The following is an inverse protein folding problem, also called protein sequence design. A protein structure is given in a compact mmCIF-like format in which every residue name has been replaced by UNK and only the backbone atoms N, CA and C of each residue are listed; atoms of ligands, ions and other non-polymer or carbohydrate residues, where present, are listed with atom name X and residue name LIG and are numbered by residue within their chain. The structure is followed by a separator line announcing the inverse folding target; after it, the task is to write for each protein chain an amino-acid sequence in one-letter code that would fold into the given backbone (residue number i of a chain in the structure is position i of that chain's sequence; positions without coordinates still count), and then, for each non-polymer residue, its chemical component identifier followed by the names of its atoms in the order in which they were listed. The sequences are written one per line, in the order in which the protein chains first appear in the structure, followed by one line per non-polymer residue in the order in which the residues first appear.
data_IF_174055341032
#
_entry.id   IF_174055341032
#
_cell.length_a   1.000
_cell.length_b   1.000
_cell.length_c   1.000
_cell.angle_alpha   90.00
_cell.angle_beta   90.00
_cell.angle_gamma   90.00
#
_symmetry.space_group_name_H-M   'P 1'
#
loop_
_entity.id
_entity.type
_entity.pdbx_description
1 polymer ?
#
# COMPACT_ATOMS: atom_id res chain seq x y z
N UNK A 1 -29.10 20.00 -48.74
CA UNK A 1 -27.80 20.15 -48.27
C UNK A 1 -27.03 19.23 -47.89
N UNK A 2 -26.00 18.35 -48.84
CA UNK A 2 -25.41 17.45 -48.62
C UNK A 2 -24.08 17.53 -47.60
N UNK A 3 -24.06 16.95 -46.30
CA UNK A 3 -22.85 16.45 -45.45
C UNK A 3 -21.42 15.55 -46.45
N UNK A 4 -20.36 16.85 -46.86
CA UNK A 4 -19.17 15.80 -46.92
C UNK A 4 -18.34 15.06 -46.16
N UNK A 5 -19.06 13.93 -46.45
CA UNK A 5 -18.15 12.36 -45.56
C UNK A 5 -16.09 13.09 -46.28
N UNK A 6 -15.60 13.00 -45.13
CA UNK A 6 -14.02 13.01 -45.04
C UNK A 6 -13.55 11.47 -45.61
N UNK A 7 -12.60 11.40 -46.78
CA UNK A 7 -12.37 10.45 -47.10
C UNK A 7 -11.20 10.20 -45.84
N UNK A 8 -11.45 8.95 -45.77
CA UNK A 8 -10.70 7.61 -44.66
C UNK A 8 -9.48 7.68 -45.24
N UNK A 9 -8.36 8.06 -44.67
CA UNK A 9 -7.00 7.41 -44.97
C UNK A 9 -6.55 6.31 -45.02
N UNK A 10 -6.21 5.42 -45.61
CA UNK A 10 -6.09 3.59 -45.73
C UNK A 10 -4.68 3.02 -44.86
N UNK A 11 -4.14 4.62 -44.16
CA UNK A 11 -2.87 3.84 -43.72
C UNK A 11 -3.23 4.08 -42.26
N UNK A 12 -4.22 3.92 -42.05
CA UNK A 12 -4.75 3.78 -40.40
C UNK A 12 -5.58 2.18 -40.10
N UNK A 13 -5.25 1.39 -41.38
CA UNK A 13 -5.85 0.22 -40.85
C UNK A 13 -4.46 -1.19 -40.92
N UNK A 14 -3.31 -0.57 -41.33
CA UNK A 14 -2.30 -1.62 -41.49
C UNK A 14 -1.62 -1.57 -39.77
N UNK A 15 -2.33 -1.46 -38.64
CA UNK A 15 -1.36 -2.13 -37.34
C UNK A 15 -2.15 -3.17 -37.07
N UNK A 16 -1.10 -4.29 -36.49
CA UNK A 16 -1.18 -5.47 -36.17
C UNK A 16 -1.57 -5.77 -35.29
N UNK A 17 -2.66 -6.59 -34.69
CA UNK A 17 -3.90 -6.59 -33.57
C UNK A 17 -2.58 -6.45 -32.74
N UNK A 18 -1.39 -6.81 -32.11
CA UNK A 18 -0.83 -6.26 -31.01
C UNK A 18 -0.48 -5.30 -30.74
N UNK A 19 -0.62 -4.25 -31.47
CA UNK A 19 0.03 -2.69 -31.11
C UNK A 19 -1.40 -1.65 -31.09
N UNK A 20 -2.65 -2.37 -31.15
CA UNK A 20 -3.97 -2.09 -30.54
C UNK A 20 -3.96 -1.36 -29.33
N UNK A 21 -3.08 -1.88 -28.04
CA UNK A 21 -3.54 -1.77 -26.69
C UNK A 21 -2.41 -0.74 -26.58
N UNK A 22 -1.95 -0.04 -27.39
CA UNK A 22 -1.12 0.88 -26.77
C UNK A 22 -1.36 2.83 -27.58
N UNK A 23 -2.58 2.66 -28.75
CA UNK A 23 -3.05 3.50 -29.29
C UNK A 23 -4.48 4.11 -28.42
N UNK A 24 -5.09 3.58 -27.78
CA UNK A 24 -6.24 3.92 -26.86
C UNK A 24 -5.51 4.73 -25.47
N UNK A 25 -4.87 4.74 -25.26
CA UNK A 25 -4.18 5.36 -23.51
C UNK A 25 -4.30 7.14 -23.83
N UNK A 26 -3.92 7.92 -25.33
CA UNK A 26 -3.64 9.38 -25.16
C UNK A 26 -5.04 9.83 -25.57
N UNK A 27 -6.19 9.68 -25.41
CA UNK A 27 -7.81 10.84 -25.86
C UNK A 27 -8.56 10.52 -24.62
N UNK A 28 -8.25 10.38 -23.43
CA UNK A 28 -8.89 10.98 -22.45
C UNK A 28 -8.06 11.67 -21.12
N UNK A 29 -7.52 12.27 -21.50
CA UNK A 29 -7.23 13.14 -20.41
C UNK A 29 -6.50 14.69 -21.21
N UNK A 30 -7.85 15.03 -21.22
CA UNK A 30 -7.94 16.38 -21.18
C UNK A 30 -8.61 16.29 -19.62
N UNK A 31 -7.79 16.82 -18.40
CA UNK A 31 -8.28 17.59 -17.52
C UNK A 31 -8.58 18.95 -18.13
N UNK A 32 -10.04 18.91 -17.84
CA UNK A 32 -10.50 20.67 -18.26
C UNK A 32 -10.14 21.18 -16.73
N UNK A 33 -8.95 22.00 -16.98
CA UNK A 33 -8.40 23.01 -16.36
C UNK A 33 -9.47 24.12 -16.94
N UNK A 34 -10.61 24.08 -16.14
CA UNK A 34 -11.55 25.96 -16.13
C UNK A 34 -10.33 27.11 -16.97
N UNK A 35 -10.55 27.36 -17.80
CA UNK A 35 -9.96 28.45 -17.88
C UNK A 35 -9.85 29.91 -17.65
N UNK A 36 -9.50 30.58 -17.04
CA UNK A 36 -9.52 31.57 -16.15
C UNK A 36 -10.79 32.79 -17.08
N UNK A 37 -10.85 32.53 -18.16
CA UNK A 37 -12.17 33.45 -18.55
C UNK A 37 -13.73 33.07 -18.26
N UNK A 38 -13.99 31.01 -18.06
CA UNK A 38 -15.00 30.70 -17.46
C UNK A 38 -15.32 30.47 -15.81
N UNK A 39 -14.28 30.79 -15.34
CA UNK A 39 -14.31 31.61 -13.91
C UNK A 39 -15.19 32.65 -13.70
N UNK A 40 -14.88 33.75 -14.83
CA UNK A 40 -15.39 35.05 -14.50
C UNK A 40 -17.18 35.33 -15.01
N UNK A 41 -17.46 33.83 -15.72
CA UNK A 41 -18.80 33.94 -16.25
C UNK A 41 -19.84 33.34 -14.81
N UNK A 42 -18.95 32.39 -14.29
CA UNK A 42 -19.83 31.64 -13.19
C UNK A 42 -20.00 32.66 -12.40
N UNK A 43 -19.36 33.80 -11.89
CA UNK A 43 -19.78 34.48 -10.82
C UNK A 43 -19.14 33.92 -9.53
N UNK A 44 -18.24 33.22 -9.05
CA UNK A 44 -18.11 32.29 -7.87
C UNK A 44 -16.93 33.20 -7.54
N UNK A 45 -17.23 33.86 -6.01
CA UNK A 45 -15.99 34.78 -5.04
C UNK A 45 -15.07 33.96 -5.13
N UNK A 46 -13.86 34.77 -4.79
CA UNK A 46 -12.57 33.81 -4.70
C UNK A 46 -12.20 34.45 -2.73
N UNK A 47 -12.34 33.18 -2.46
CA UNK A 47 -12.26 33.24 -0.91
C UNK A 47 -10.33 33.88 -0.54
N UNK A 48 -10.21 34.84 -0.20
CA UNK A 48 -8.84 35.23 0.11
C UNK A 48 -8.65 35.47 1.75
N UNK A 49 -7.26 34.65 2.06
CA UNK A 49 -6.66 34.95 3.40
C UNK A 49 -7.54 34.62 4.66
N UNK A 50 -6.59 33.85 5.43
CA UNK A 50 -5.62 34.39 6.09
C UNK A 50 -4.28 32.92 6.82
N UNK A 51 -2.88 33.19 6.02
CA UNK A 51 -1.39 33.65 6.66
C UNK A 51 -1.25 32.83 7.96
N UNK A 52 0.07 32.21 7.75
CA UNK A 52 1.06 32.78 8.15
C UNK A 52 2.60 32.36 7.97
N UNK A 53 3.70 33.31 7.42
CA UNK A 53 4.56 32.72 7.10
C UNK A 53 5.93 31.76 7.48
N UNK A 54 6.83 31.05 7.08
CA UNK A 54 7.95 31.50 6.74
C UNK A 54 8.70 31.13 5.53
N UNK A 55 9.96 32.25 5.41
CA UNK A 55 10.43 32.41 3.96
C UNK A 55 11.37 31.39 3.73
N UNK A 56 11.65 30.12 3.32
CA UNK A 56 13.05 29.89 1.92
C UNK A 56 14.25 30.28 2.14
N UNK A 57 15.45 29.51 2.09
CA UNK A 57 16.71 29.73 2.08
C UNK A 57 16.92 29.22 0.79
N UNK A 58 17.17 28.69 -0.67
CA UNK A 58 17.92 28.54 -1.26
C UNK A 58 19.18 28.52 -1.21
N UNK A 59 19.48 26.49 -1.74
CA UNK A 59 21.30 26.88 -2.98
C UNK A 59 21.29 25.33 -3.94
N UNK A 60 21.87 25.91 -4.84
CA UNK A 60 21.74 25.06 -6.22
C UNK A 60 22.42 23.57 -6.47
N UNK A 61 22.36 23.13 -7.49
CA UNK A 61 22.88 21.28 -7.31
C UNK A 61 24.17 21.58 -7.17
N UNK A 62 24.98 20.27 -6.76
CA UNK A 62 25.75 19.35 -6.79
C UNK A 62 25.24 17.88 -6.91
N UNK A 63 26.18 17.75 -8.46
CA UNK A 63 26.21 16.34 -8.87
C UNK A 63 26.91 15.85 -8.07
N UNK A 64 26.90 14.74 -7.13
CA UNK A 64 27.26 13.60 -6.57
C UNK A 64 26.93 12.57 -7.22
N UNK A 65 28.18 11.57 -8.31
CA UNK A 65 28.62 10.35 -8.20
C UNK A 65 28.42 9.53 -7.24
N UNK A 66 27.98 8.08 -7.30
CA UNK A 66 28.00 7.58 -5.99
C UNK A 66 29.87 7.44 -5.58
N UNK A 67 29.62 6.91 -4.11
CA UNK A 67 30.34 5.80 -3.21
C UNK A 67 29.17 4.80 -2.45
N UNK A 68 29.61 3.54 -3.53
CA UNK A 68 28.45 2.45 -1.87
C UNK A 68 29.32 2.62 -0.86
N UNK A 69 28.92 3.24 0.35
CA UNK A 69 29.24 2.52 1.16
C UNK A 69 28.55 1.49 1.70
N UNK A 70 28.75 0.58 1.37
CA UNK A 70 28.55 -1.14 2.38
C UNK A 70 28.62 -0.60 3.57
N UNK A 71 27.66 -0.89 4.38
CA UNK A 71 27.62 -0.91 5.72
C UNK A 71 27.58 -2.50 6.04
N UNK A 72 28.38 -3.47 5.87
CA UNK A 72 28.53 -4.32 6.86
C UNK A 72 29.33 -3.32 8.76
N UNK A 73 28.22 -4.23 9.09
CA UNK A 73 28.55 -4.10 11.05
C UNK A 73 28.43 -2.81 11.71
N UNK A 74 27.03 -2.80 12.03
CA UNK A 74 25.98 -2.45 12.93
C UNK A 74 24.90 -3.24 13.42
N UNK A 75 25.48 -4.31 14.30
CA UNK A 75 25.29 -4.80 15.44
C UNK A 75 24.48 -3.98 16.22
N UNK A 76 23.28 -3.64 16.29
CA UNK A 76 22.66 -3.45 16.78
C UNK A 76 21.72 -4.58 17.61
N UNK A 77 21.98 -5.55 18.37
CA UNK A 77 21.35 -6.47 19.36
C UNK A 77 21.13 -5.63 20.31
N UNK A 78 20.09 -5.30 20.06
CA UNK A 78 19.04 -5.12 21.38
C UNK A 78 18.49 -5.94 22.04
N UNK A 79 19.41 -5.89 23.22
CA UNK A 79 19.34 -6.70 24.52
C UNK A 79 17.94 -7.77 24.72
N UNK A 80 18.06 -9.16 23.53
CA UNK A 80 17.76 -10.21 24.20
C UNK A 80 17.30 -10.91 26.08
N UNK A 81 16.82 -10.01 26.05
CA UNK A 81 16.27 -10.07 27.68
C UNK A 81 15.21 -11.08 27.21
N UNK A 82 15.08 -12.73 27.64
CA UNK A 82 14.04 -13.81 27.47
C UNK A 82 12.70 -12.67 28.02
N UNK A 83 12.46 -11.99 26.65
CA UNK A 83 11.34 -11.22 26.44
C UNK A 83 10.29 -12.53 26.45
N UNK A 84 9.48 -12.94 27.40
CA UNK A 84 8.34 -14.01 27.46
C UNK A 84 7.40 -14.14 26.21
N UNK A 85 8.48 -15.05 25.24
CA UNK A 85 7.35 -14.76 24.02
C UNK A 85 5.89 -16.01 24.41
N UNK A 86 4.72 -15.26 24.20
CA UNK A 86 3.94 -15.79 24.47
C UNK A 86 3.10 -16.64 22.97
N UNK A 87 3.02 -17.94 22.89
CA UNK A 87 2.18 -18.30 21.87
C UNK A 87 0.75 -18.30 21.91
N UNK A 88 0.55 -17.37 20.87
CA UNK A 88 -1.01 -17.09 20.79
C UNK A 88 -1.56 -18.33 20.16
N UNK A 89 -1.27 -19.00 18.76
CA UNK A 89 -1.88 -19.85 18.22
C UNK A 89 -0.84 -20.20 17.05
N UNK A 90 -1.66 -20.50 15.87
CA UNK A 90 -0.82 -21.17 14.28
C UNK A 90 -2.31 -20.70 13.58
N UNK A 91 -1.18 -20.27 12.03
CA UNK A 91 -1.51 -19.89 11.01
C UNK A 91 -2.45 -21.28 10.26
N UNK A 92 -3.75 -20.66 10.04
CA UNK A 92 -4.42 -22.12 9.14
C UNK A 92 -4.19 -22.04 7.21
N UNK A 93 -4.30 -20.98 6.87
CA UNK A 93 -3.92 -20.53 5.50
C UNK A 93 -3.72 -19.33 5.38
N UNK A 94 -2.92 -18.82 4.52
CA UNK A 94 -2.53 -17.50 3.90
C UNK A 94 -3.42 -17.30 2.55
N UNK A 95 -3.48 -16.46 2.51
CA UNK A 95 -4.64 -15.85 1.41
C UNK A 95 -3.80 -14.55 0.48
N UNK A 96 -2.99 -15.67 -0.71
CA UNK A 96 -2.10 -14.53 -1.13
C UNK A 96 -2.73 -13.06 -2.08
N UNK A 97 -3.93 -13.40 -2.34
CA UNK A 97 -4.46 -12.48 -3.38
C UNK A 97 -4.35 -11.41 -2.74
N UNK A 98 -4.69 -10.95 -1.33
CA UNK A 98 -5.36 -9.75 -0.38
C UNK A 98 -4.25 -9.73 0.72
N UNK A 99 -2.82 -10.64 1.10
CA UNK A 99 -2.12 -10.71 1.49
C UNK A 99 -2.51 -10.44 3.71
N UNK A 100 -3.56 -11.36 3.25
CA UNK A 100 -4.28 -11.97 4.58
C UNK A 100 -4.04 -13.23 5.00
N UNK A 101 -3.49 -13.14 6.72
CA UNK A 101 -3.19 -14.69 7.25
C UNK A 101 -4.03 -14.99 7.90
N UNK A 102 -4.78 -16.27 8.32
CA UNK A 102 -5.69 -16.86 9.00
C UNK A 102 -4.84 -17.54 10.14
N UNK A 103 -5.32 -17.05 11.25
CA UNK A 103 -4.83 -17.19 12.60
C UNK A 103 -5.76 -18.02 13.33
N UNK A 104 -5.81 -19.45 13.63
CA UNK A 104 -6.31 -20.15 15.14
C UNK A 104 -5.80 -19.70 16.28
N UNK A 105 -6.67 -18.68 17.20
CA UNK A 105 -5.77 -18.94 18.67
C UNK A 105 -6.11 -19.50 19.10
N UNK A 106 -4.86 -20.61 19.81
CA UNK A 106 -5.78 -21.72 20.60
C UNK A 106 -4.98 -21.19 22.21
N UNK A 107 -4.38 -20.10 22.59
CA UNK A 107 -3.76 -20.16 23.94
C UNK A 107 -4.75 -19.32 24.90
N UNK A 108 -4.24 -17.81 23.81
CA UNK A 108 -4.53 -16.38 24.21
C UNK A 108 -5.09 -15.40 23.05
N UNK A 109 -6.29 -14.61 24.04
CA UNK A 109 -6.95 -13.59 23.06
C UNK A 109 -5.89 -12.88 22.71
N UNK A 110 -5.84 -11.76 21.15
CA UNK A 110 -5.17 -10.77 21.34
C UNK A 110 -5.76 -9.64 20.99
N UNK A 111 -5.51 -8.11 21.24
CA UNK A 111 -6.11 -6.86 20.94
C UNK A 111 -5.54 -6.59 19.60
N UNK A 112 -5.96 -5.49 18.89
CA UNK A 112 -5.85 -4.53 17.95
C UNK A 112 -4.67 -4.05 18.55
N UNK A 113 -3.24 -3.65 18.16
CA UNK A 113 -2.22 -2.68 18.61
C UNK A 113 -0.97 -3.68 19.03
N UNK A 114 -1.59 -5.34 19.62
CA UNK A 114 -0.50 -6.03 20.42
C UNK A 114 0.52 -6.43 19.16
N UNK A 115 1.81 -6.09 19.31
CA UNK A 115 3.06 -6.75 18.64
C UNK A 115 2.58 -8.32 18.10
N UNK A 116 2.63 -9.02 16.97
CA UNK A 116 3.30 -10.03 16.83
C UNK A 116 4.33 -10.53 15.62
N UNK A 117 4.82 -11.83 16.56
CA UNK A 117 5.75 -12.55 15.74
C UNK A 117 5.40 -13.67 15.37
N UNK A 118 5.23 -13.90 13.47
CA UNK A 118 4.81 -14.42 12.51
C UNK A 118 5.95 -15.30 11.83
N UNK A 119 6.03 -16.63 12.25
CA UNK A 119 6.96 -17.72 11.07
C UNK A 119 6.43 -17.63 10.07
N UNK A 120 7.39 -17.23 8.99
CA UNK A 120 7.39 -17.85 7.42
C UNK A 120 7.83 -18.92 6.78
N UNK A 121 8.15 -19.07 5.83
CA UNK A 121 8.74 -20.35 5.36
C UNK A 121 10.46 -20.47 5.76
N UNK A 122 10.96 -19.08 5.17
CA UNK A 122 12.43 -19.07 5.43
C UNK A 122 12.63 -17.48 6.35
N UNK A 123 11.95 -16.77 6.94
CA UNK A 123 12.17 -15.99 8.05
C UNK A 123 10.82 -15.61 8.53
N UNK A 124 11.18 -14.90 9.65
CA UNK A 124 10.49 -14.68 10.71
C UNK A 124 10.47 -13.19 10.77
N UNK A 125 8.75 -12.62 10.76
CA UNK A 125 8.61 -11.11 10.66
C UNK A 125 7.66 -10.59 12.15
N UNK A 126 8.19 -9.62 12.38
CA UNK A 126 7.54 -9.14 13.59
C UNK A 126 6.38 -7.28 13.26
N UNK A 127 5.37 -7.79 13.18
CA UNK A 127 4.45 -6.32 13.05
C UNK A 127 3.60 -6.55 14.09
N UNK A 128 3.13 -4.93 14.03
CA UNK A 128 1.80 -4.86 15.12
C UNK A 128 0.42 -5.25 14.04
N UNK A 129 -0.53 -5.32 15.43
CA UNK A 129 -1.72 -5.70 14.48
C UNK A 129 -2.48 -4.19 13.98
N UNK A 130 -1.92 -3.94 12.99
CA UNK A 130 -2.57 -2.80 12.51
C UNK A 130 -4.59 -2.95 12.02
N UNK A 131 -5.15 -3.88 11.62
CA UNK A 131 -6.16 -4.68 11.13
C UNK A 131 -6.08 -5.88 11.26
N UNK A 132 -7.36 -6.01 11.79
CA UNK A 132 -8.02 -7.77 12.47
C UNK A 132 -9.50 -7.84 11.80
N UNK A 133 -9.97 -9.03 11.58
CA UNK A 133 -11.40 -9.43 11.15
C UNK A 133 -11.56 -10.96 11.66
N UNK A 134 -13.14 -11.13 12.02
CA UNK A 134 -13.62 -12.47 12.53
C UNK A 134 -14.79 -12.26 11.53
N UNK A 135 -14.97 -13.36 10.76
CA UNK A 135 -16.32 -13.52 10.07
C UNK A 135 -16.38 -12.29 8.75
N UNK A 136 -15.64 -11.58 8.33
CA UNK A 136 -15.77 -10.38 7.57
C UNK A 136 -15.65 -9.59 8.33
N UNK A 137 -16.00 -9.05 9.64
CA UNK A 137 -16.06 -8.46 10.54
C UNK A 137 -15.19 -7.59 11.02
N UNK A 138 -14.83 -6.12 11.01
CA UNK A 138 -13.79 -5.93 12.12
C UNK A 138 -13.85 -5.88 13.59
N UNK A 139 -13.31 -6.04 14.46
CA UNK A 139 -12.82 -6.69 15.58
C UNK A 139 -12.04 -6.20 16.25
N UNK A 140 -11.99 -5.37 17.60
CA UNK A 140 -10.73 -4.81 18.30
C UNK A 140 -10.10 -5.57 19.30
N UNK A 141 -10.76 -6.86 19.59
CA UNK A 141 -10.44 -8.23 20.26
C UNK A 141 -10.82 -9.32 19.96
N UNK A 142 -9.79 -10.43 20.05
CA UNK A 142 -10.25 -11.64 19.67
C UNK A 142 -10.20 -12.40 20.83
N UNK A 143 -10.87 -13.67 20.65
CA UNK A 143 -10.88 -14.80 21.95
C UNK A 143 -10.17 -15.67 21.57
N UNK A 144 -9.47 -16.69 22.24
CA UNK A 144 -9.21 -17.62 22.44
C UNK A 144 -10.45 -18.67 21.45
N UNK A 145 -9.92 -19.75 20.72
CA UNK A 145 -10.54 -20.36 19.61
C UNK A 145 -11.49 -19.68 18.46
N UNK A 146 -11.20 -18.38 18.24
CA UNK A 146 -11.65 -17.46 17.05
C UNK A 146 -10.24 -17.78 16.22
N UNK A 147 -11.11 -17.78 14.53
CA UNK A 147 -10.36 -17.85 13.63
C UNK A 147 -10.15 -15.99 13.12
N UNK A 148 -9.01 -15.63 13.17
CA UNK A 148 -8.88 -14.18 12.49
C UNK A 148 -7.94 -14.35 11.60
N UNK A 149 -8.53 -13.06 10.22
CA UNK A 149 -7.96 -12.52 9.54
C UNK A 149 -6.91 -11.57 9.96
N UNK A 150 -6.31 -11.56 9.86
CA UNK A 150 -5.04 -10.64 9.82
C UNK A 150 -3.80 -10.16 8.67
N UNK A 151 -3.64 -8.78 8.18
CA UNK A 151 -3.20 -8.28 7.08
C UNK A 151 -2.08 -8.13 7.58
N UNK A 152 -1.43 -9.06 6.91
CA UNK A 152 0.37 -9.22 6.80
C UNK A 152 1.14 -8.70 5.83
N UNK A 153 2.40 -7.87 5.98
CA UNK A 153 3.18 -7.54 4.43
C UNK A 153 4.26 -8.16 4.31
N UNK A 154 4.57 -9.48 4.81
CA UNK A 154 4.94 -10.80 4.59
C UNK A 154 4.14 -12.26 4.22
N UNK A 155 4.47 -13.13 3.54
CA UNK A 155 4.30 -14.41 3.15
C UNK A 155 3.72 -15.34 4.73
N UNK A 156 2.85 -15.17 5.21
CA UNK A 156 3.26 -16.82 7.00
C UNK A 156 2.98 -18.13 6.29
N UNK A 157 3.38 -18.71 6.91
CA UNK A 157 3.69 -20.21 6.37
C UNK A 157 2.05 -20.78 7.22
N UNK A 158 1.96 -21.65 6.27
CA UNK A 158 0.79 -22.58 6.40
C UNK A 158 1.11 -23.81 7.89
N UNK A 159 0.14 -23.28 9.12
CA UNK A 159 1.02 -24.03 9.81
C UNK A 159 2.19 -23.44 11.25
N UNK A 160 2.59 -22.44 10.25
CA UNK A 160 3.39 -21.56 11.51
C UNK A 160 2.90 -21.22 12.61
N UNK A 161 4.13 -21.23 13.49
CA UNK A 161 3.68 -20.61 15.25
C UNK A 161 3.54 -19.02 14.91
N UNK A 162 2.44 -18.30 15.97
CA UNK A 162 2.36 -17.77 15.99
C UNK A 162 2.39 -16.47 17.48
N UNK A 163 3.45 -16.44 17.97
CA UNK A 163 3.81 -15.57 19.14
C UNK A 163 3.34 -13.83 19.53
N UNK A 164 3.02 -13.60 20.73
CA UNK A 164 2.72 -12.13 21.20
C UNK A 164 4.25 -11.96 22.21
N UNK A 165 4.59 -10.74 21.55
CA UNK A 165 5.47 -9.87 22.58
C UNK A 165 4.87 -8.72 23.53
#
# INVERSE_FOLDING_TARGET
MAKKIKPINEEELRIPAYMRKKAITSQSRQQLILTALDRKEAHLKPNSKVSTARKVSQTPRTIQPAPVPVQPAAEAELPITPKKLMQVGHTTHYMENIDVAIILLDQKGVKKGDTLLIEGDDFIATQPIEEMQIDRKPVTKAKKGSHIGLKVKFPAKVNGKVYKL
#
